data_IF_009318800154
#
_entry.id   IF_009318800154
#
_cell.length_a   1.000
_cell.length_b   1.000
_cell.length_c   1.000
_cell.angle_alpha   90.00
_cell.angle_beta   90.00
_cell.angle_gamma   90.00
#
_symmetry.space_group_name_H-M   'P 1'
#
loop_
_entity.id
_entity.type
_entity.pdbx_description
1 polymer ?
#
# COMPACT_ATOMS: atom_id res chain seq x y z
N UNK A 1 18.18 -2.79 3.30
CA UNK A 1 17.95 -4.55 3.27
C UNK A 1 16.27 -4.64 3.04
N UNK A 2 15.83 -6.19 2.39
CA UNK A 2 14.72 -6.18 1.64
C UNK A 2 13.04 -6.32 2.56
N UNK A 3 12.71 -5.68 2.10
CA UNK A 3 11.13 -5.78 2.48
C UNK A 3 10.54 -7.30 2.31
N UNK A 4 10.69 -7.68 3.18
CA UNK A 4 9.86 -9.25 2.86
C UNK A 4 8.21 -9.08 2.97
N UNK A 5 7.48 -10.59 2.49
CA UNK A 5 6.06 -11.04 2.93
C UNK A 5 5.96 -10.72 4.46
N UNK A 6 4.97 -10.48 4.51
CA UNK A 6 4.51 -10.92 6.10
C UNK A 6 4.60 -12.30 6.74
N UNK A 7 4.34 -13.43 6.24
CA UNK A 7 4.77 -14.35 6.73
C UNK A 7 6.10 -14.67 6.76
N UNK A 8 7.14 -14.29 5.65
CA UNK A 8 8.16 -14.51 5.88
C UNK A 8 9.27 -14.01 6.76
N UNK A 9 8.30 -13.34 8.18
CA UNK A 9 9.14 -13.00 9.32
C UNK A 9 8.80 -14.08 9.92
N UNK A 10 10.37 -14.48 10.36
CA UNK A 10 10.17 -15.28 11.50
C UNK A 10 9.66 -15.05 12.81
N UNK A 11 8.72 -15.88 13.25
CA UNK A 11 8.40 -15.66 14.50
C UNK A 11 9.52 -16.29 15.52
N UNK A 12 10.36 -15.63 15.55
CA UNK A 12 11.63 -15.38 16.53
C UNK A 12 11.60 -14.70 17.87
N UNK A 13 12.05 -14.99 18.75
CA UNK A 13 12.83 -13.38 19.97
C UNK A 13 12.84 -12.18 19.29
N UNK A 14 13.24 -11.18 19.81
CA UNK A 14 13.35 -10.33 19.60
C UNK A 14 12.79 -9.33 18.44
N UNK A 15 11.87 -9.50 17.49
CA UNK A 15 11.43 -8.96 16.64
C UNK A 15 10.20 -8.16 17.54
N UNK A 16 10.17 -6.84 16.88
CA UNK A 16 9.47 -5.82 17.05
C UNK A 16 8.31 -5.54 16.74
N UNK A 17 7.07 -5.44 16.65
CA UNK A 17 5.98 -5.08 16.51
C UNK A 17 5.53 -3.72 16.31
N UNK A 18 5.41 -2.49 15.57
CA UNK A 18 4.89 -1.40 15.62
C UNK A 18 3.22 -1.33 14.54
N UNK A 19 2.19 -1.00 15.80
CA UNK A 19 0.93 -0.40 14.73
C UNK A 19 1.08 0.89 14.78
N UNK A 20 1.23 0.98 13.16
CA UNK A 20 0.51 2.75 13.01
C UNK A 20 -0.94 3.14 12.95
N UNK A 21 -1.68 4.06 13.52
CA UNK A 21 -2.60 4.06 13.41
C UNK A 21 -2.98 5.26 12.55
N UNK A 22 -3.90 5.20 11.22
CA UNK A 22 -4.29 6.48 10.69
C UNK A 22 -5.38 7.20 11.17
N UNK A 23 -5.42 8.26 10.89
CA UNK A 23 -6.84 9.21 11.29
C UNK A 23 -7.80 8.38 10.34
N UNK A 24 -9.15 8.29 11.07
CA UNK A 24 -10.34 7.95 10.93
C UNK A 24 -10.78 8.92 9.73
N UNK A 25 -10.75 8.61 8.62
CA UNK A 25 -11.04 9.26 7.05
C UNK A 25 -12.56 8.59 7.00
N UNK A 26 -13.58 9.52 6.26
CA UNK A 26 -14.34 9.01 5.15
C UNK A 26 -14.08 7.92 4.46
N UNK A 27 -14.91 6.76 4.67
CA UNK A 27 -14.61 5.73 4.22
C UNK A 27 -14.21 4.77 4.30
N UNK A 28 -14.33 3.49 5.38
CA UNK A 28 -14.25 2.24 5.33
C UNK A 28 -14.27 1.43 4.21
N UNK A 29 -13.83 1.70 2.64
CA UNK A 29 -14.22 1.17 1.80
C UNK A 29 -12.92 0.62 2.01
N UNK A 30 -12.70 -1.10 1.13
CA UNK A 30 -11.87 -1.69 0.69
C UNK A 30 -10.71 -0.88 -0.08
N UNK A 31 -10.45 0.13 -0.63
CA UNK A 31 -10.07 1.04 -1.15
C UNK A 31 -9.51 2.05 -0.70
N UNK A 32 -9.59 2.20 0.19
CA UNK A 32 -9.36 3.33 1.74
C UNK A 32 -8.08 3.67 0.96
N UNK A 33 -8.28 5.42 0.68
CA UNK A 33 -6.71 6.38 0.14
C UNK A 33 -6.11 6.26 0.96
N UNK A 34 -6.05 6.91 2.65
CA UNK A 34 -5.44 6.46 3.43
C UNK A 34 -4.77 5.68 3.96
N UNK A 35 -5.04 4.67 3.81
CA UNK A 35 -4.09 3.18 3.78
C UNK A 35 -3.07 3.04 3.05
N UNK A 36 -3.45 3.44 1.65
CA UNK A 36 -2.39 2.86 0.59
C UNK A 36 -1.42 3.79 0.98
N UNK A 37 -1.89 5.40 1.14
CA UNK A 37 -1.04 6.37 1.32
C UNK A 37 0.12 6.11 2.76
N UNK A 38 -1.04 5.00 3.64
CA UNK A 38 -0.30 5.01 5.02
C UNK A 38 1.14 4.10 4.42
N UNK A 39 0.92 2.67 3.78
CA UNK A 39 1.54 2.01 3.41
C UNK A 39 2.59 2.81 2.60
N UNK A 40 2.23 3.65 1.71
CA UNK A 40 3.55 3.69 0.56
C UNK A 40 4.44 5.23 1.29
N UNK A 41 3.99 5.84 2.51
CA UNK A 41 4.51 6.41 3.28
C UNK A 41 5.52 5.69 4.36
N UNK A 42 5.50 4.61 4.92
CA UNK A 42 5.82 3.72 5.90
C UNK A 42 6.59 2.76 5.13
N UNK A 43 6.99 2.20 4.68
CA UNK A 43 7.37 1.39 3.39
C UNK A 43 8.70 2.27 2.47
N UNK A 44 8.57 3.88 2.07
CA UNK A 44 9.46 4.07 1.89
C UNK A 44 10.25 4.99 3.08
N UNK A 45 9.87 5.76 4.38
CA UNK A 45 10.52 5.55 5.48
C UNK A 45 11.47 4.13 6.22
N UNK A 46 11.21 3.57 5.82
CA UNK A 46 11.72 2.05 6.04
C UNK A 46 13.15 1.71 5.10
N UNK A 47 13.20 1.74 3.80
CA UNK A 47 13.39 2.49 2.41
C UNK A 47 14.80 3.28 2.79
N UNK A 48 14.07 4.80 2.95
CA UNK A 48 15.07 5.88 3.38
C UNK A 48 16.20 5.56 4.73
N UNK A 49 15.62 4.92 5.63
CA UNK A 49 16.81 4.74 6.53
C UNK A 49 17.21 4.05 6.72
N UNK A 50 17.29 2.97 5.50
CA UNK A 50 18.68 2.20 5.33
C UNK A 50 18.74 1.03 6.13
N UNK A 51 17.36 0.07 6.66
CA UNK A 51 17.25 -0.84 7.68
C UNK A 51 18.51 -2.09 7.35
N UNK A 52 19.03 -2.73 8.57
CA UNK A 52 19.51 -3.90 8.40
C UNK A 52 19.44 -4.76 8.03
N UNK A 53 18.24 -5.35 9.10
CA UNK A 53 17.14 -6.06 8.83
C UNK A 53 16.17 -6.71 8.23
N UNK A 54 15.90 -7.72 8.12
CA UNK A 54 14.31 -8.13 7.47
C UNK A 54 13.08 -7.14 8.12
N UNK A 55 11.92 -6.49 7.37
CA UNK A 55 11.17 -5.68 7.64
C UNK A 55 9.34 -5.99 6.58
N UNK A 56 8.37 -6.10 7.62
CA UNK A 56 7.41 -6.68 6.42
C UNK A 56 6.55 -4.78 6.96
N UNK A 57 5.62 -5.08 6.40
CA UNK A 57 4.46 -3.88 6.49
C UNK A 57 2.91 -5.03 5.43
N UNK A 58 2.01 -4.21 6.49
CA UNK A 58 0.65 -5.11 6.19
C UNK A 58 -0.48 -3.98 6.64
N UNK A 59 -1.27 -3.87 5.77
CA UNK A 59 -2.56 -2.90 6.34
C UNK A 59 -3.61 -3.33 6.51
N UNK A 60 -3.85 -3.39 7.96
CA UNK A 60 -5.51 -3.74 8.58
C UNK A 60 -6.39 -3.17 9.08
N UNK A 61 -7.16 -3.56 9.00
CA UNK A 61 -8.73 -2.53 9.04
C UNK A 61 -9.64 -3.41 10.08
N UNK A 62 -9.04 -4.46 11.21
CA UNK A 62 -9.76 -4.88 12.21
C UNK A 62 -9.99 -4.49 13.55
N UNK A 63 -9.28 -3.16 13.75
CA UNK A 63 -9.14 -2.76 15.15
C UNK A 63 -9.38 -0.71 14.22
N UNK A 64 -9.77 -0.80 12.85
CA UNK A 64 -9.65 0.28 12.56
C UNK A 64 -8.48 0.75 10.92
N UNK A 65 -8.36 1.59 10.38
CA UNK A 65 -7.35 1.76 9.63
C UNK A 65 -6.12 1.95 10.43
N UNK A 66 -5.53 0.60 10.60
CA UNK A 66 -3.98 0.52 10.74
C UNK A 66 -2.83 0.23 9.73
N UNK A 67 -2.00 0.33 10.00
CA UNK A 67 -0.68 -0.62 9.02
C UNK A 67 0.35 -1.09 10.23
N UNK A 68 0.22 -2.17 10.00
CA UNK A 68 1.47 -3.03 11.15
C UNK A 68 2.76 -3.20 10.40
N UNK A 69 4.01 -3.28 11.21
CA UNK A 69 4.96 -2.84 11.19
C UNK A 69 5.59 -3.53 11.99
N UNK A 70 6.35 -4.91 11.31
CA UNK A 70 7.20 -5.65 11.95
C UNK A 70 8.34 -5.88 11.57
N UNK A 71 9.54 -5.62 12.42
CA UNK A 71 10.98 -5.28 12.14
C UNK A 71 11.50 -6.68 13.27
N UNK A 72 12.72 -7.24 12.10
CA UNK A 72 13.37 -8.94 12.46
C UNK A 72 14.46 -7.97 13.56
N UNK A 73 14.93 -7.25 13.27
CA UNK A 73 15.96 -6.06 14.32
C UNK A 73 14.98 -5.39 15.16
N UNK A 74 15.71 -5.31 17.03
CA UNK A 74 15.09 -4.44 17.23
C UNK A 74 15.94 -2.22 17.75
N UNK A 75 17.02 -3.09 17.01
CA UNK A 75 17.62 -1.78 16.56
C UNK A 75 16.91 -0.64 15.33
N UNK A 76 15.99 -1.76 14.41
CA UNK A 76 15.79 -0.92 13.16
C UNK A 76 14.28 -0.61 13.67
N UNK A 77 13.86 -0.80 14.59
CA UNK A 77 12.51 -0.70 15.17
C UNK A 77 12.77 0.71 15.80
N UNK A 78 14.07 0.84 16.73
CA UNK A 78 14.48 2.21 17.15
C UNK A 78 14.52 3.07 16.21
N UNK A 79 15.61 2.49 15.17
CA UNK A 79 15.61 4.09 14.47
C UNK A 79 14.20 4.62 13.37
N UNK A 80 13.48 3.47 13.24
CA UNK A 80 11.91 4.07 12.94
C UNK A 80 11.61 4.67 14.34
N UNK A 81 11.32 4.47 14.94
CA UNK A 81 10.52 5.03 16.48
C UNK A 81 11.20 6.48 16.16
N UNK A 82 12.53 6.52 16.18
CA UNK A 82 13.00 7.80 16.16
C UNK A 82 12.89 8.48 15.52
N UNK A 83 12.77 8.45 13.89
CA UNK A 83 12.14 8.64 13.05
C UNK A 83 10.81 9.51 13.09
N UNK A 84 9.71 8.53 13.61
CA UNK A 84 8.46 8.75 14.15
C UNK A 84 8.61 9.91 15.17
N UNK A 85 9.11 10.32 16.09
CA UNK A 85 9.66 10.98 17.24
C UNK A 85 8.52 10.46 18.33
N UNK A 86 8.68 8.87 18.17
CA UNK A 86 8.62 7.63 19.21
C UNK A 86 9.63 7.72 20.31
N UNK A 87 9.56 7.49 21.76
CA UNK A 87 9.90 6.42 22.78
C UNK A 87 11.17 5.75 22.38
N UNK A 88 12.33 5.79 22.50
CA UNK A 88 13.22 4.30 22.36
C UNK A 88 14.43 4.52 23.50
N UNK A 89 14.43 2.83 23.84
CA UNK A 89 14.21 1.51 22.92
C UNK A 89 12.24 1.28 22.79
N UNK A 90 12.33 0.81 21.55
CA UNK A 90 10.92 0.26 21.64
C UNK A 90 10.55 -0.31 22.09
N UNK A 91 9.46 -1.03 22.92
CA UNK A 91 8.52 -1.90 23.17
C UNK A 91 8.29 -3.19 22.41
N UNK A 92 8.11 -4.47 22.63
CA UNK A 92 7.99 -5.50 21.65
C UNK A 92 7.07 -5.28 21.13
N UNK A 93 5.51 -4.77 21.30
CA UNK A 93 4.69 -4.20 20.96
C UNK A 93 4.33 -2.66 21.19
N UNK A 94 4.10 -1.91 20.50
CA UNK A 94 4.00 -0.35 20.32
C UNK A 94 3.06 0.35 19.42
N UNK A 95 2.43 0.97 19.78
CA UNK A 95 1.61 1.73 18.71
C UNK A 95 1.82 3.36 18.45
N UNK A 96 1.80 3.60 17.01
CA UNK A 96 1.65 4.92 17.05
C UNK A 96 0.76 5.93 15.85
N UNK A 97 0.02 7.23 16.09
CA UNK A 97 -0.68 7.33 15.97
C UNK A 97 -0.37 8.72 14.82
N UNK A 98 -0.11 8.09 13.20
CA UNK A 98 0.28 9.02 12.23
C UNK A 98 -0.60 10.22 11.50
N UNK A 99 -0.82 10.86 12.82
CA UNK A 99 -1.42 12.38 12.95
C UNK A 99 -0.79 13.13 11.42
N UNK A 100 -0.97 14.70 11.27
CA UNK A 100 -0.72 15.59 10.30
C UNK A 100 0.25 15.93 10.96
N UNK A 101 0.93 15.73 12.27
CA UNK A 101 2.48 16.17 12.55
C UNK A 101 3.43 14.99 12.27
N UNK A 102 2.56 13.63 12.84
CA UNK A 102 3.84 12.40 12.44
C UNK A 102 4.16 12.25 11.40
N UNK A 103 2.77 12.64 10.08
CA UNK A 103 2.88 12.42 8.78
C UNK A 103 4.10 13.20 7.99
N UNK A 104 4.43 14.70 8.82
CA UNK A 104 5.02 15.55 8.06
C UNK A 104 6.66 15.28 8.42
N UNK A 105 6.62 14.84 9.50
CA UNK A 105 8.14 14.07 9.67
C UNK A 105 8.67 12.93 9.58
N UNK A 106 7.71 12.11 9.08
CA UNK A 106 7.85 10.74 8.25
C UNK A 106 8.21 11.33 6.88
N UNK A 107 7.51 12.36 6.13
CA UNK A 107 7.97 12.90 4.66
C UNK A 107 9.27 13.60 4.76
N UNK A 108 9.70 14.33 5.90
CA UNK A 108 10.78 14.53 5.83
C UNK A 108 11.85 13.29 5.64
N UNK A 109 11.89 12.42 6.25
CA UNK A 109 12.72 11.02 6.18
C UNK A 109 12.15 10.35 4.96
N UNK A 110 11.16 10.08 4.40
CA UNK A 110 10.49 9.42 3.67
C UNK A 110 10.42 9.92 1.89
N UNK A 111 10.36 11.24 2.16
CA UNK A 111 10.61 11.66 0.53
C UNK A 111 9.11 12.35 0.68
N UNK A 112 8.74 12.73 -0.70
CA UNK A 112 7.56 13.10 -1.29
C UNK A 112 7.32 11.73 -1.92
N UNK A 113 5.75 11.65 -2.18
CA UNK A 113 5.47 10.84 -3.18
C UNK A 113 5.90 10.49 -4.72
N UNK A 114 6.35 9.58 -5.15
CA UNK A 114 6.91 10.18 -6.74
C UNK A 114 5.87 10.50 -7.21
N UNK A 115 5.54 11.86 -8.27
CA UNK A 115 4.32 12.12 -8.98
C UNK A 115 4.64 11.51 -10.52
N UNK A 116 6.01 11.10 -11.02
CA UNK A 116 6.28 11.15 -12.32
C UNK A 116 5.52 9.51 -12.62
N UNK A 117 4.75 9.68 -13.32
CA UNK A 117 3.82 8.83 -14.15
C UNK A 117 2.45 8.68 -13.76
N UNK A 118 2.13 9.66 -13.28
CA UNK A 118 0.71 9.45 -12.66
C UNK A 118 -0.59 10.21 -14.38
N UNK A 119 0.32 11.15 -14.78
CA UNK A 119 -0.03 11.81 -15.72
C UNK A 119 -0.33 10.45 -17.21
N UNK A 120 0.83 9.59 -17.20
CA UNK A 120 0.91 8.27 -18.34
C UNK A 120 -0.45 7.26 -17.46
N UNK A 121 -0.45 6.67 -16.62
CA UNK A 121 -1.19 6.27 -16.06
C UNK A 121 -2.80 6.72 -16.27
N UNK A 122 -2.67 7.72 -16.18
CA UNK A 122 -4.21 8.27 -16.57
C UNK A 122 -4.79 8.52 -17.69
N UNK A 123 -3.89 8.84 -18.29
CA UNK A 123 -4.12 8.78 -19.86
C UNK A 123 -4.33 7.72 -20.34
N UNK A 124 -3.70 6.34 -20.10
CA UNK A 124 -4.09 4.77 -20.38
C UNK A 124 -5.40 4.22 -19.33
N UNK A 125 -5.74 4.94 -18.26
CA UNK A 125 -7.16 4.99 -18.10
C UNK A 125 -8.01 5.08 -18.83
N UNK A 126 -7.82 6.59 -19.09
CA UNK A 126 -8.77 7.01 -20.20
C UNK A 126 -8.59 6.09 -21.71
N UNK A 127 -7.78 5.67 -21.87
CA UNK A 127 -7.88 5.16 -23.21
C UNK A 127 -8.43 3.76 -22.74
N UNK A 128 -8.01 3.41 -22.09
CA UNK A 128 -8.76 1.46 -21.55
C UNK A 128 -10.00 2.23 -22.08
N UNK A 129 -10.56 3.20 -21.12
CA UNK A 129 -12.45 3.23 -20.52
C UNK A 129 -12.73 3.71 -22.31
N UNK A 130 -12.19 4.41 -22.92
CA UNK A 130 -12.51 4.52 -24.55
C UNK A 130 -13.00 3.85 -25.52
N UNK A 131 -11.82 2.69 -25.08
CA UNK A 131 -11.50 1.47 -25.81
C UNK A 131 -12.98 0.76 -25.33
N UNK A 132 -13.08 0.62 -23.98
CA UNK A 132 -14.18 -0.02 -23.39
C UNK A 132 -15.40 0.35 -23.96
N UNK A 133 -15.37 1.58 -24.05
CA UNK A 133 -17.40 1.86 -25.01
C UNK A 133 -17.01 2.06 -26.77
N UNK A 134 -16.01 1.81 -26.80
CA UNK A 134 -15.85 1.74 -28.66
C UNK A 134 -16.15 0.28 -28.78
N UNK A 135 -15.76 -0.79 -27.60
CA UNK A 135 -16.32 -2.35 -27.85
C UNK A 135 -18.30 -2.35 -27.38
N UNK A 136 -18.26 -1.75 -26.54
CA UNK A 136 -19.76 -1.86 -26.25
C UNK A 136 -21.01 -1.10 -27.29
N UNK A 137 -20.04 -0.18 -28.51
CA UNK A 137 -21.39 0.15 -29.56
C UNK A 137 -21.03 -0.44 -30.72
N UNK A 138 -20.48 -1.29 -30.96
CA UNK A 138 -20.21 -2.46 -32.10
C UNK A 138 -21.52 -2.98 -32.31
N UNK A 139 -22.44 -2.44 -33.10
CA UNK A 139 -24.22 -3.03 -33.59
C UNK A 139 -23.76 -4.75 -33.73
N UNK A 140 -24.32 -5.54 -33.07
CA UNK A 140 -23.93 -6.85 -33.16
C UNK A 140 -24.42 -7.46 -34.95
N UNK A 141 -23.40 -7.61 -35.46
CA UNK A 141 -23.16 -7.54 -37.21
C UNK A 141 -23.75 -8.84 -37.22
N UNK A 142 -25.01 -8.67 -38.18
CA UNK A 142 -26.25 -9.52 -38.41
C UNK A 142 -25.48 -11.07 -38.93
N UNK A 143 -25.76 -12.02 -38.21
CA UNK A 143 -26.30 -13.65 -38.35
C UNK A 143 -26.62 -13.60 -39.70
N UNK A 144 -25.30 -13.92 -40.93
CA UNK A 144 -26.51 -14.37 -42.23
C UNK A 144 -26.94 -16.01 -41.71
N UNK A 145 -27.33 -15.73 -41.60
CA UNK A 145 -28.23 -17.55 -42.30
C UNK A 145 -28.07 -18.17 -43.80
N UNK A 146 -26.99 -18.73 -44.08
CA UNK A 146 -26.38 -19.74 -44.86
C UNK A 146 -27.45 -20.94 -45.05
N UNK A 147 -28.39 -20.63 -45.57
CA UNK A 147 -29.46 -22.17 -45.78
C UNK A 147 -29.17 -22.92 -46.65
N UNK A 148 -28.51 -24.07 -46.15
CA UNK A 148 -28.35 -25.29 -47.06
C UNK A 148 -29.01 -25.38 -48.25
N UNK A 149 -28.76 -25.61 -49.20
CA UNK A 149 -29.53 -26.29 -49.98
C UNK A 149 -28.96 -27.71 -50.01
N UNK A 150 -29.95 -28.42 -49.89
CA UNK A 150 -30.13 -29.74 -50.26
C UNK A 150 -31.86 -30.29 -50.20
N UNK A 151 -31.75 -31.07 -51.06
CA UNK A 151 -32.97 -32.20 -50.81
C UNK A 151 -34.48 -31.88 -51.50
N UNK A 152 -34.44 -31.97 -52.81
CA UNK A 152 -36.10 -33.13 -53.38
C UNK A 152 -35.62 -33.66 -54.23
#
# INVERSE_FOLDING_TARGET
>A
MPKVHWLDIPRTTGRRLLVAKLPAGEADSPTSPALKEGLNLLSRVCTALRLEGRYALRGSRASGLTVELIFELGADADRFAAAAAMPVPVAEEASLLIDGATAARLRTVGGLPDTRGRGRRRLEKEKDQRDALTWAQRPAGRSATRRDRQGF
#
